data_IF_306674634865
#
_entry.id   IF_306674634865
#
_cell.length_a   1.000
_cell.length_b   1.000
_cell.length_c   1.000
_cell.angle_alpha   90.00
_cell.angle_beta   90.00
_cell.angle_gamma   90.00
#
_symmetry.space_group_name_H-M   'P 1'
#
loop_
_entity.id
_entity.type
_entity.pdbx_description
1 polymer ?
#
# COMPACT_ATOMS: atom_id res chain seq x y z
N UNK A 1 -10.16 15.85 -22.28
CA UNK A 1 -8.36 16.09 -20.87
C UNK A 1 -8.09 14.70 -20.32
N UNK A 2 -7.59 13.70 -20.33
CA UNK A 2 -7.19 12.52 -19.63
C UNK A 2 -6.38 13.67 -17.59
N UNK A 3 -7.62 13.74 -16.29
CA UNK A 3 -7.00 13.33 -15.32
C UNK A 3 -5.41 12.89 -14.80
N UNK A 4 -5.05 13.65 -14.71
CA UNK A 4 -3.20 12.97 -14.35
C UNK A 4 -3.22 13.38 -12.44
N UNK A 5 -2.32 12.10 -12.37
CA UNK A 5 -1.99 11.99 -10.58
C UNK A 5 -0.84 12.84 -10.66
N UNK A 6 -0.61 13.98 -9.68
CA UNK A 6 0.43 15.03 -8.94
C UNK A 6 1.16 14.30 -7.96
N UNK A 7 0.46 13.68 -7.16
CA UNK A 7 1.13 13.05 -5.98
C UNK A 7 0.69 11.34 -5.45
N UNK A 8 0.81 10.45 -5.17
CA UNK A 8 0.74 9.34 -4.77
C UNK A 8 1.18 9.03 -3.33
N UNK A 9 0.12 8.40 -2.51
CA UNK A 9 -0.02 7.92 -1.40
C UNK A 9 0.09 6.35 -1.01
N UNK A 10 0.50 5.25 -0.43
CA UNK A 10 -0.15 4.48 0.03
C UNK A 10 0.33 3.71 1.27
N UNK A 11 -0.31 2.47 1.27
CA UNK A 11 -0.32 2.02 3.13
C UNK A 11 -0.48 0.55 2.53
N UNK A 12 -0.06 -0.39 2.89
CA UNK A 12 0.05 -1.77 3.05
C UNK A 12 -0.52 -2.30 4.45
N UNK A 13 -1.40 -3.52 4.20
CA UNK A 13 -1.42 -4.50 5.55
C UNK A 13 -0.64 -5.85 4.35
N UNK A 14 0.12 -6.38 5.63
CA UNK A 14 0.81 -7.71 5.20
C UNK A 14 0.97 -8.41 6.55
N UNK A 15 1.81 -9.65 6.48
CA UNK A 15 2.47 -10.31 7.44
C UNK A 15 3.58 -11.01 6.90
N UNK A 16 4.86 -11.13 8.25
CA UNK A 16 5.81 -11.53 7.61
C UNK A 16 5.65 -13.19 7.42
N UNK A 17 5.16 -13.98 8.21
CA UNK A 17 4.34 -15.76 7.87
C UNK A 17 2.95 -15.21 7.59
N UNK A 18 1.87 -16.39 6.59
CA UNK A 18 0.74 -16.27 6.47
C UNK A 18 -0.07 -16.49 8.10
N UNK A 19 0.16 -17.18 8.88
CA UNK A 19 -0.33 -17.44 10.61
C UNK A 19 -0.13 -16.58 11.20
N UNK A 20 0.40 -15.36 10.96
CA UNK A 20 0.63 -14.17 11.66
C UNK A 20 -0.70 -13.58 12.05
N UNK A 21 -0.74 -13.10 13.40
CA UNK A 21 -1.85 -12.43 13.55
C UNK A 21 -1.91 -11.71 14.97
N UNK A 22 -2.73 -10.41 14.98
CA UNK A 22 -3.14 -9.82 16.19
C UNK A 22 -3.98 -10.47 17.55
N UNK A 23 -3.05 -10.53 18.55
CA UNK A 23 -3.35 -11.35 20.19
C UNK A 23 -3.47 -10.06 20.76
N UNK A 24 -4.04 -10.29 22.04
CA UNK A 24 -4.07 -8.78 23.22
C UNK A 24 -3.08 -8.75 23.87
N UNK A 25 -2.02 -9.69 23.59
CA UNK A 25 -0.35 -9.37 24.04
C UNK A 25 0.21 -8.51 22.93
N UNK A 26 -0.20 -8.91 21.88
CA UNK A 26 0.60 -8.11 20.44
C UNK A 26 -0.24 -7.90 19.62
N UNK A 27 -1.47 -7.02 19.37
CA UNK A 27 -1.94 -6.22 19.26
C UNK A 27 -1.71 -5.39 17.65
N UNK A 28 -0.39 -5.50 17.49
CA UNK A 28 0.40 -4.28 16.21
C UNK A 28 0.44 -5.67 15.34
N UNK A 29 0.81 -7.15 15.74
CA UNK A 29 1.91 -7.53 14.59
C UNK A 29 1.51 -7.81 13.28
N UNK A 30 0.19 -7.34 12.76
CA UNK A 30 -0.13 -7.29 11.42
C UNK A 30 -0.92 -6.20 11.90
N UNK A 31 -0.21 -4.79 10.99
CA UNK A 31 -0.61 -3.39 10.78
C UNK A 31 -0.62 -2.49 9.42
N UNK A 32 -1.29 -1.86 9.06
CA UNK A 32 -1.01 -1.31 7.87
C UNK A 32 0.10 -0.06 8.11
N UNK A 33 1.26 -0.12 6.99
CA UNK A 33 2.65 0.50 7.13
C UNK A 33 2.55 0.81 5.80
N UNK A 34 3.37 2.64 6.03
CA UNK A 34 3.39 3.57 4.86
C UNK A 34 4.36 2.52 3.99
N UNK A 35 3.43 2.72 2.48
CA UNK A 35 4.28 1.59 1.61
C UNK A 35 4.85 2.65 0.43
N UNK A 36 6.12 2.83 0.19
CA UNK A 36 6.71 3.90 -0.74
C UNK A 36 6.79 3.42 -1.93
N UNK A 37 6.77 2.08 -2.50
CA UNK A 37 6.84 1.79 -3.85
C UNK A 37 5.63 1.73 -4.75
N UNK A 38 5.31 3.05 -4.63
CA UNK A 38 4.02 3.51 -5.75
C UNK A 38 5.18 4.28 -6.91
N UNK A 39 4.79 4.06 -7.80
CA UNK A 39 5.64 5.13 -8.65
C UNK A 39 4.69 5.55 -9.68
N UNK A 40 4.92 6.90 -10.32
CA UNK A 40 3.95 7.49 -10.99
C UNK A 40 4.79 7.43 -12.28
N UNK A 41 4.03 6.68 -13.24
CA UNK A 41 4.67 6.74 -14.84
C UNK A 41 3.67 7.65 -15.53
N UNK A 42 4.03 8.03 -16.64
CA UNK A 42 3.73 8.80 -17.65
C UNK A 42 2.18 8.63 -17.45
N UNK A 43 1.27 8.77 -17.68
CA UNK A 43 -0.56 8.23 -18.01
C UNK A 43 -0.90 7.39 -16.69
N UNK A 44 0.07 6.35 -16.42
CA UNK A 44 -0.65 5.41 -15.89
C UNK A 44 0.23 5.50 -13.89
N UNK A 45 -0.06 4.33 -13.03
CA UNK A 45 0.80 4.04 -11.84
C UNK A 45 1.38 2.56 -11.98
N UNK A 46 2.52 2.43 -11.49
CA UNK A 46 2.84 1.13 -11.39
C UNK A 46 3.27 0.71 -9.56
N UNK A 47 2.94 -0.82 -8.87
CA UNK A 47 2.90 -0.65 -7.97
C UNK A 47 3.25 -2.37 -7.95
N UNK A 48 4.40 -2.64 -7.31
CA UNK A 48 5.13 -3.94 -6.86
C UNK A 48 3.98 -4.63 -5.90
N UNK A 49 3.30 -5.60 -5.29
CA UNK A 49 2.97 -6.51 -4.54
C UNK A 49 3.92 -7.64 -3.90
N UNK A 50 3.71 -7.63 -2.60
CA UNK A 50 3.98 -8.86 -2.06
C UNK A 50 2.69 -9.43 -1.99
N UNK A 51 3.38 -10.88 -2.07
CA UNK A 51 2.44 -11.80 -1.83
C UNK A 51 1.52 -11.53 -0.56
N UNK A 52 0.42 -12.20 -0.25
CA UNK A 52 -0.70 -11.73 0.77
C UNK A 52 -0.83 -10.10 1.76
N UNK A 53 -0.91 -9.22 0.60
CA UNK A 53 -1.29 -8.12 0.69
C UNK A 53 -2.60 -7.44 0.71
N UNK A 54 -2.79 -6.43 1.49
CA UNK A 54 -3.68 -5.67 0.98
C UNK A 54 -3.17 -4.15 0.83
N UNK A 55 -3.38 -3.61 -0.26
CA UNK A 55 -3.13 -2.05 -0.55
C UNK A 55 -3.75 -1.13 -0.83
N UNK A 56 -3.73 0.08 -0.15
CA UNK A 56 -4.01 1.36 -0.47
C UNK A 56 -3.60 1.89 -0.78
N UNK A 57 -3.92 3.04 -1.82
CA UNK A 57 -3.78 3.81 -2.73
C UNK A 57 -4.17 4.90 -2.90
N UNK A 58 -3.80 6.47 -2.44
CA UNK A 58 -4.81 7.54 -2.42
C UNK A 58 -3.41 8.62 -3.49
N UNK A 59 -4.80 8.88 -4.65
CA UNK A 59 -3.75 9.89 -5.25
C UNK A 59 -4.58 11.19 -5.54
N UNK A 60 -3.72 12.46 -5.51
CA UNK A 60 -4.28 13.84 -6.21
C UNK A 60 -3.92 14.07 -7.20
N UNK A 61 -5.49 14.69 -7.63
CA UNK A 61 -5.48 15.04 -9.03
C UNK A 61 -5.17 16.14 -9.55
N UNK A 62 -4.36 16.36 -10.73
CA UNK A 62 -3.72 17.55 -11.59
C UNK A 62 -4.51 18.22 -12.16
#
# INVERSE_FOLDING_TARGET
>A
MAAHLAEVRSRILTADKLQDHNTPDAPGTVAPRIREQVTLIPADMGVHLPAHSFVTVEGCLA
#
